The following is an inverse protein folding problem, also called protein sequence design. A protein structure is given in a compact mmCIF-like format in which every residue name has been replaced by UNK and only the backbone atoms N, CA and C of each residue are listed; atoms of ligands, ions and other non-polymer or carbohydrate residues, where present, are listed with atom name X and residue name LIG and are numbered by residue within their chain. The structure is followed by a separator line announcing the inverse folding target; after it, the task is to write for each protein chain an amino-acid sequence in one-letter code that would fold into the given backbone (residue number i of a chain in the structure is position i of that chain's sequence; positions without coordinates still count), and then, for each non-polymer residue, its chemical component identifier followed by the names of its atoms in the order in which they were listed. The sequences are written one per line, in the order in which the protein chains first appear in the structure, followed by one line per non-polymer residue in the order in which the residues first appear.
data_IF_152086634816
#
_entry.id   IF_152086634816
#
_cell.length_a   1.000
_cell.length_b   1.000
_cell.length_c   1.000
_cell.angle_alpha   90.00
_cell.angle_beta   90.00
_cell.angle_gamma   90.00
#
_symmetry.space_group_name_H-M   'P 1'
#
loop_
_entity.id
_entity.type
_entity.pdbx_description
1 polymer ?
#
# COMPACT_ATOMS: atom_id res chain seq x y z
N UNK A 1 1.68 28.91 -1.26
CA UNK A 1 2.80 28.68 0.13
C UNK A 1 4.00 28.41 -0.30
N UNK A 2 5.32 29.45 -0.11
CA UNK A 2 6.83 28.54 -0.35
C UNK A 2 6.96 27.60 -0.02
N UNK A 3 7.63 26.48 0.36
CA UNK A 3 8.48 25.23 0.64
C UNK A 3 8.81 24.81 1.50
N UNK A 4 9.45 26.57 2.12
CA UNK A 4 9.89 25.97 3.23
C UNK A 4 8.73 26.44 4.23
N UNK A 5 7.82 27.22 4.47
CA UNK A 5 6.45 28.20 5.04
C UNK A 5 6.33 25.52 5.42
N UNK A 6 5.27 25.45 3.99
CA UNK A 6 5.20 23.60 4.10
C UNK A 6 5.81 22.74 4.79
N UNK A 7 7.25 22.88 4.84
CA UNK A 7 8.09 22.11 5.43
C UNK A 7 7.81 22.69 7.31
N UNK A 8 7.67 23.71 7.12
CA UNK A 8 7.28 24.14 8.70
C UNK A 8 5.95 23.80 9.31
N UNK A 9 5.14 24.00 8.51
CA UNK A 9 3.95 23.06 9.14
C UNK A 9 4.19 21.60 9.40
N UNK A 10 4.44 21.06 8.34
CA UNK A 10 4.98 19.50 8.41
C UNK A 10 5.99 19.37 10.24
N UNK A 11 6.75 19.88 9.72
CA UNK A 11 7.79 19.52 11.30
C UNK A 11 6.96 20.18 12.81
N UNK A 12 6.08 20.89 12.36
CA UNK A 12 5.55 21.35 13.57
C UNK A 12 4.04 20.90 13.89
N UNK A 13 3.38 19.68 13.21
CA UNK A 13 2.38 19.01 12.61
C UNK A 13 2.15 18.71 14.18
N UNK A 14 3.04 17.76 15.02
CA UNK A 14 2.56 16.69 15.89
C UNK A 14 2.58 18.02 17.36
N UNK A 15 3.18 18.90 17.32
CA UNK A 15 2.48 20.35 18.12
C UNK A 15 1.40 20.93 18.06
N UNK A 16 1.53 21.52 17.05
CA UNK A 16 0.12 21.74 16.27
C UNK A 16 -1.20 20.95 16.80
N UNK A 17 -1.28 19.94 16.29
CA UNK A 17 -2.25 18.89 16.57
C UNK A 17 -2.46 18.88 18.41
N UNK A 18 -1.47 18.65 18.94
CA UNK A 18 -1.01 18.28 20.45
C UNK A 18 -2.03 19.39 21.41
N UNK A 19 -1.45 20.99 20.78
CA UNK A 19 -1.94 22.37 21.60
C UNK A 19 -3.01 23.51 20.48
N UNK A 20 -3.51 22.87 19.43
CA UNK A 20 -4.24 24.04 18.46
C UNK A 20 -5.80 23.86 19.35
N UNK A 21 -5.66 24.99 19.55
CA UNK A 21 -7.24 25.82 20.40
C UNK A 21 -8.11 26.02 18.63
N UNK A 22 -9.05 24.67 18.13
CA UNK A 22 -9.50 25.14 16.69
C UNK A 22 -10.55 25.92 16.61
N UNK A 23 -11.68 25.96 17.92
CA UNK A 23 -12.66 26.36 18.30
C UNK A 23 -12.61 27.87 17.80
N UNK A 24 -11.42 28.90 18.11
CA UNK A 24 -11.49 30.10 18.20
C UNK A 24 -10.71 30.27 16.95
N UNK A 25 -10.65 29.68 15.71
CA UNK A 25 -10.00 30.17 15.09
C UNK A 25 -11.43 29.98 13.77
N UNK A 26 -12.38 29.51 13.64
CA UNK A 26 -13.05 29.37 12.46
C UNK A 26 -13.86 30.61 12.22
N UNK A 27 -13.94 31.78 12.83
CA UNK A 27 -14.90 32.51 11.91
C UNK A 27 -13.29 33.64 11.62
N UNK A 28 -12.36 33.42 12.11
CA UNK A 28 -11.20 34.41 11.32
C UNK A 28 -10.70 33.76 10.17
N UNK A 29 -10.89 32.38 10.09
CA UNK A 29 -10.34 31.82 8.78
C UNK A 29 -11.38 32.19 7.82
N UNK A 30 -12.54 32.28 7.61
CA UNK A 30 -13.61 32.29 6.71
C UNK A 30 -13.11 33.97 6.56
N UNK A 31 -13.74 34.83 7.84
CA UNK A 31 -13.51 36.23 7.28
C UNK A 31 -12.21 36.93 6.76
N UNK A 32 -10.96 35.90 6.95
CA UNK A 32 -10.30 36.36 6.09
C UNK A 32 -9.70 35.45 4.71
N UNK A 33 -10.84 35.27 4.35
CA UNK A 33 -11.29 34.30 3.32
C UNK A 33 -9.90 33.07 3.09
N UNK A 34 -9.29 32.92 3.97
CA UNK A 34 -8.09 31.40 3.83
C UNK A 34 -9.12 30.18 3.64
N UNK A 35 -10.28 30.33 4.46
CA UNK A 35 -11.49 29.10 3.96
C UNK A 35 -12.55 29.65 3.70
N UNK A 36 -13.62 29.32 2.60
CA UNK A 36 -14.62 29.43 2.41
C UNK A 36 -15.51 28.70 3.34
N UNK A 37 -16.79 29.38 3.98
CA UNK A 37 -17.68 28.85 4.78
C UNK A 37 -17.94 27.70 4.63
N UNK A 38 -18.20 26.70 3.50
CA UNK A 38 -18.21 25.20 3.45
C UNK A 38 -17.21 24.40 3.84
N UNK A 39 -16.05 24.55 3.40
CA UNK A 39 -14.76 24.00 3.51
C UNK A 39 -14.55 24.34 5.40
N UNK A 40 -14.86 25.49 5.90
CA UNK A 40 -15.13 25.63 7.62
C UNK A 40 -15.80 24.57 7.83
N UNK A 41 -17.18 23.90 7.40
CA UNK A 41 -18.28 23.65 7.81
C UNK A 41 -17.99 22.29 7.84
N UNK A 42 -16.79 22.00 6.84
CA UNK A 42 -16.32 20.30 6.01
C UNK A 42 -15.21 19.88 7.55
N UNK A 43 -14.62 21.07 7.77
CA UNK A 43 -13.31 21.19 8.70
C UNK A 43 -13.80 21.23 10.35
N UNK A 44 -14.87 21.25 10.40
CA UNK A 44 -15.35 21.20 11.87
C UNK A 44 -16.22 19.93 11.96
N UNK A 45 -17.19 19.81 10.90
CA UNK A 45 -17.08 17.51 10.90
C UNK A 45 -16.23 16.97 10.79
N UNK A 46 -14.88 16.89 11.26
CA UNK A 46 -13.73 16.13 11.40
C UNK A 46 -13.56 15.67 12.38
N UNK A 47 -14.62 15.28 13.07
CA UNK A 47 -15.02 15.19 14.72
C UNK A 47 -13.67 15.35 15.73
N UNK A 48 -12.92 14.59 15.98
CA UNK A 48 -12.40 15.08 17.60
C UNK A 48 -11.38 16.51 16.78
N UNK A 49 -11.53 17.10 17.77
CA UNK A 49 -10.14 18.48 17.93
C UNK A 49 -8.52 17.94 17.12
N UNK A 50 -8.38 16.78 17.71
CA UNK A 50 -7.29 16.83 17.24
C UNK A 50 -6.99 16.11 15.76
N UNK A 51 -8.31 16.01 15.18
CA UNK A 51 -8.97 15.05 13.75
C UNK A 51 -8.87 16.19 13.08
N UNK A 52 -9.87 17.58 13.83
CA UNK A 52 -9.97 19.17 12.98
C UNK A 52 -8.64 19.56 12.96
N UNK A 53 -7.42 19.61 13.98
CA UNK A 53 -6.62 20.57 13.40
C UNK A 53 -5.28 19.93 12.66
N UNK A 54 -5.66 18.46 13.06
CA UNK A 54 -5.01 17.60 11.48
C UNK A 54 -5.63 17.76 9.86
N UNK A 55 -6.83 18.60 10.24
CA UNK A 55 -7.31 18.45 8.21
C UNK A 55 -6.84 19.84 8.48
N UNK A 56 -7.34 20.57 9.20
CA UNK A 56 -7.03 22.04 8.94
C UNK A 56 -5.38 22.48 8.48
N UNK A 57 -4.07 21.72 9.15
CA UNK A 57 -2.92 22.09 8.80
C UNK A 57 -2.66 21.68 7.15
N UNK A 58 -3.29 20.27 7.03
CA UNK A 58 -3.28 19.42 5.71
C UNK A 58 -4.28 20.52 4.68
N UNK A 59 -4.87 21.12 4.81
CA UNK A 59 -5.78 22.12 3.46
C UNK A 59 -5.06 23.39 4.01
N UNK A 60 -4.41 23.84 4.53
CA UNK A 60 -4.06 24.97 4.71
C UNK A 60 -2.78 25.01 3.47
N UNK A 61 -2.17 23.79 3.96
CA UNK A 61 -0.78 23.49 2.24
C UNK A 61 -1.44 24.13 1.44
N UNK A 62 -2.48 24.45 0.58
CA UNK A 62 -3.56 23.91 -0.45
C UNK A 62 -3.97 25.27 -0.83
N UNK A 63 -4.33 26.64 -0.05
CA UNK A 63 -4.41 27.75 0.20
C UNK A 63 -3.60 29.23 -0.72
N UNK A 64 -2.85 28.67 -1.20
CA UNK A 64 -1.90 29.67 -2.15
C UNK A 64 -0.95 30.48 -1.12
N UNK A 65 -0.46 31.29 -1.71
CA UNK A 65 0.65 32.07 -1.18
C UNK A 65 0.77 32.95 -0.16
N UNK A 66 -0.79 33.37 0.46
CA UNK A 66 -0.81 34.40 1.54
C UNK A 66 -1.61 33.21 2.67
N UNK A 67 -1.66 32.19 2.55
CA UNK A 67 -2.37 31.51 3.43
C UNK A 67 -1.90 30.88 4.93
N UNK A 68 -0.05 31.05 4.85
CA UNK A 68 1.04 30.95 5.86
C UNK A 68 0.90 32.15 6.58
N UNK A 69 1.23 33.32 5.93
CA UNK A 69 0.95 34.71 6.47
C UNK A 69 0.00 35.07 7.53
N UNK A 70 -1.44 34.75 6.49
CA UNK A 70 -2.70 35.14 7.29
C UNK A 70 -2.93 33.95 8.22
N UNK A 71 -2.59 32.60 8.32
CA UNK A 71 -2.95 31.95 9.38
C UNK A 71 -1.78 32.39 10.60
N UNK A 72 -0.46 32.89 10.40
CA UNK A 72 0.50 33.45 11.72
C UNK A 72 -0.70 34.34 12.52
N UNK A 73 -1.10 35.09 11.76
CA UNK A 73 -1.99 36.19 12.41
C UNK A 73 -3.25 35.84 12.73
N UNK A 74 -3.77 35.23 12.31
CA UNK A 74 -4.79 34.57 12.99
C UNK A 74 -4.76 34.20 14.74
N UNK A 75 -3.11 33.22 14.75
CA UNK A 75 -2.71 32.81 15.47
C UNK A 75 -2.69 33.73 16.81
N UNK A 76 -1.74 34.60 16.49
CA UNK A 76 -1.75 35.75 16.91
C UNK A 76 -3.04 36.39 17.67
N UNK A 77 -3.88 36.59 17.03
CA UNK A 77 -5.15 37.08 16.87
C UNK A 77 -6.40 36.41 18.03
N UNK A 78 -6.08 34.68 17.92
CA UNK A 78 -6.36 34.28 18.83
C UNK A 78 -5.43 33.54 20.24
N UNK A 79 -4.70 34.37 20.45
CA UNK A 79 -4.06 34.07 21.54
C UNK A 79 -3.14 33.21 21.19
N UNK A 80 -3.02 32.36 20.34
CA UNK A 80 -2.07 31.49 20.19
C UNK A 80 -0.78 31.61 19.41
N UNK A 81 -0.03 32.65 20.06
CA UNK A 81 1.30 33.33 19.71
C UNK A 81 2.42 32.72 19.29
N UNK A 82 2.00 31.81 20.43
CA UNK A 82 3.45 30.40 21.33
C UNK A 82 3.49 30.01 20.10
N UNK A 83 2.59 29.21 19.07
CA UNK A 83 2.24 28.47 17.80
C UNK A 83 2.76 29.15 16.76
N UNK A 84 2.19 30.33 16.80
CA UNK A 84 3.34 31.30 15.56
C UNK A 84 4.33 31.57 15.95
N UNK A 85 5.16 31.82 16.40
CA UNK A 85 6.55 31.90 16.88
C UNK A 85 7.13 30.72 16.65
N UNK A 86 6.81 29.54 17.55
CA UNK A 86 7.27 28.21 16.74
C UNK A 86 7.52 28.10 15.52
N UNK A 87 6.40 28.25 14.67
CA UNK A 87 6.37 28.03 12.94
C UNK A 87 7.34 29.02 12.57
N UNK A 88 7.59 29.95 13.34
CA UNK A 88 8.27 31.27 12.32
C UNK A 88 9.79 30.41 12.21
N UNK A 89 10.30 30.67 14.00
CA UNK A 89 11.43 29.94 13.99
C UNK A 89 11.88 28.17 13.01
N UNK A 90 10.49 27.56 13.14
CA UNK A 90 10.77 26.14 12.06
C UNK A 90 11.14 26.96 10.24
N UNK A 91 10.70 28.03 10.19
CA UNK A 91 10.87 28.44 8.70
C UNK A 91 12.34 29.15 8.83
N UNK A 92 13.10 29.57 9.88
CA UNK A 92 14.39 29.83 9.75
C UNK A 92 15.08 28.73 9.74
N UNK A 93 15.13 27.63 10.10
CA UNK A 93 16.03 26.58 10.28
C UNK A 93 16.19 26.19 8.94
N UNK A 94 17.65 26.48 8.72
CA UNK A 94 18.19 25.76 7.43
C UNK A 94 18.10 24.50 7.38
N UNK A 95 18.51 24.08 5.96
CA UNK A 95 18.85 22.29 6.15
C UNK A 95 20.01 22.41 6.73
N UNK A 96 20.14 21.35 8.16
CA UNK A 96 21.19 20.88 8.81
C UNK A 96 21.42 19.84 8.01
N UNK A 97 22.50 19.34 7.28
CA UNK A 97 22.86 17.86 6.98
C UNK A 97 21.90 17.05 7.99
N UNK A 98 21.38 15.96 8.21
CA UNK A 98 20.66 15.01 8.84
C UNK A 98 21.58 14.59 10.19
N UNK A 99 21.29 15.10 10.95
CA UNK A 99 21.97 14.72 12.53
C UNK A 99 21.97 12.95 12.70
N UNK A 100 23.11 12.62 12.56
CA UNK A 100 22.21 11.30 13.32
C UNK A 100 21.83 11.21 14.51
N UNK A 101 20.47 10.66 14.76
CA UNK A 101 19.90 10.41 16.17
C UNK A 101 20.99 9.48 16.48
N UNK A 102 21.69 9.91 17.15
CA UNK A 102 22.86 9.18 18.65
C UNK A 102 21.80 8.34 18.83
N UNK A 103 20.89 7.68 18.75
CA UNK A 103 20.64 6.45 19.61
C UNK A 103 21.68 5.90 19.93
N UNK A 104 22.10 6.27 21.79
CA UNK A 104 23.30 5.32 22.29
C UNK A 104 22.00 4.35 22.66
N UNK A 105 22.18 3.11 23.03
CA UNK A 105 21.89 2.12 23.21
C UNK A 105 21.73 2.25 24.90
N UNK A 106 20.53 2.10 25.28
CA UNK A 106 19.89 1.52 26.89
C UNK A 106 20.76 0.61 27.48
N UNK A 107 21.67 0.62 28.07
CA UNK A 107 22.82 -0.27 28.33
C UNK A 107 21.85 -0.92 29.55
N UNK A 108 21.74 -1.76 29.48
CA UNK A 108 21.03 -2.57 30.71
C UNK A 108 21.98 -4.11 31.32
N UNK A 109 22.74 -3.27 32.58
CA UNK A 109 23.50 -3.87 32.95
C UNK A 109 22.95 -5.32 33.33
N UNK A 110 23.41 -6.31 32.57
CA UNK A 110 23.33 -7.60 33.29
C UNK A 110 24.29 -8.59 33.88
N UNK A 111 24.69 -8.10 35.32
CA UNK A 111 25.79 -8.49 35.80
C UNK A 111 25.63 -9.91 35.93
N UNK A 112 26.68 -10.51 35.93
CA UNK A 112 27.40 -12.33 36.30
C UNK A 112 26.97 -13.20 34.88
N UNK A 113 27.97 -14.02 34.62
CA UNK A 113 29.17 -14.78 34.86
C UNK A 113 29.91 -15.37 33.98
N UNK A 114 31.14 -15.34 33.88
CA UNK A 114 32.59 -16.02 33.28
C UNK A 114 32.03 -17.40 32.44
N UNK A 115 32.97 -17.77 31.74
CA UNK A 115 33.67 -18.21 31.07
C UNK A 115 33.81 -18.99 29.82
N UNK A 116 34.33 -19.35 28.77
CA UNK A 116 35.61 -20.25 28.29
C UNK A 116 35.34 -20.21 27.04
N UNK A 117 36.56 -19.91 26.25
CA UNK A 117 37.87 -20.57 25.56
C UNK A 117 37.20 -21.05 24.07
N UNK A 118 38.20 -20.25 22.76
CA UNK A 118 38.60 -20.96 21.57
C UNK A 118 38.13 -21.30 20.93
N UNK A 119 37.53 -21.22 19.71
CA UNK A 119 38.33 -22.19 18.66
C UNK A 119 38.35 -20.94 17.42
N UNK A 120 39.58 -20.41 16.58
CA UNK A 120 39.44 -20.17 15.31
C UNK A 120 39.20 -20.79 13.94
N UNK A 121 38.46 -20.34 13.16
CA UNK A 121 38.75 -21.17 11.80
C UNK A 121 38.54 -19.96 10.49
N UNK A 122 39.36 -19.65 10.04
CA UNK A 122 39.46 -19.00 8.51
C UNK A 122 39.61 -19.79 7.12
N UNK A 123 38.77 -19.81 6.62
CA UNK A 123 38.92 -20.00 5.14
C UNK A 123 37.95 -19.17 4.07
N UNK A 124 38.23 -17.87 3.74
CA UNK A 124 39.10 -18.27 2.33
C UNK A 124 38.15 -18.68 1.26
N UNK A 125 37.40 -17.69 0.36
CA UNK A 125 37.00 -17.72 -0.62
C UNK A 125 37.62 -18.02 -1.99
N UNK A 126 37.50 -19.35 -2.26
CA UNK A 126 37.45 -18.90 -3.79
C UNK A 126 37.09 -20.04 -4.55
N UNK A 127 36.28 -19.32 -5.73
CA UNK A 127 35.84 -19.78 -6.70
C UNK A 127 36.40 -20.72 -8.03
N UNK A 128 35.90 -21.54 -8.30
CA UNK A 128 35.87 -22.09 -10.05
C UNK A 128 34.81 -23.31 -9.97
N UNK A 129 34.66 -23.01 -11.02
CA UNK A 129 33.83 -24.01 -12.14
C UNK A 129 33.96 -25.57 -12.56
N UNK A 130 33.01 -26.48 -12.72
CA UNK A 130 33.09 -27.65 -13.29
C UNK A 130 32.08 -27.98 -14.02
N UNK A 131 31.65 -28.14 -15.30
CA UNK A 131 30.60 -28.78 -15.73
C UNK A 131 30.33 -30.14 -15.15
N UNK A 132 28.68 -30.61 -15.80
CA UNK A 132 28.63 -31.90 -16.28
C UNK A 132 28.40 -33.32 -15.32
N UNK A 133 27.17 -33.79 -14.84
CA UNK A 133 27.21 -35.05 -14.52
C UNK A 133 25.53 -36.00 -14.32
N UNK A 134 25.18 -36.73 -15.09
CA UNK A 134 24.06 -37.08 -15.26
C UNK A 134 23.95 -37.75 -14.33
N UNK A 135 23.11 -38.07 -13.38
CA UNK A 135 21.95 -38.88 -12.54
C UNK A 135 20.94 -39.18 -12.37
N UNK A 136 20.32 -40.03 -13.01
CA UNK A 136 19.03 -40.25 -12.68
C UNK A 136 19.10 -41.15 -11.39
N UNK A 137 17.68 -40.58 -10.51
CA UNK A 137 17.13 -41.58 -9.75
C UNK A 137 15.86 -40.89 -8.80
N UNK A 138 14.55 -42.26 -9.07
CA UNK A 138 13.21 -42.62 -8.82
C UNK A 138 12.61 -42.14 -7.84
N UNK A 139 11.76 -41.77 -8.16
CA UNK A 139 10.79 -41.42 -7.31
C UNK A 139 10.14 -42.39 -6.28
N UNK A 140 10.16 -41.67 -4.60
CA UNK A 140 8.93 -41.99 -3.85
C UNK A 140 8.64 -41.23 -2.70
N UNK A 141 7.04 -41.29 -3.13
CA UNK A 141 5.94 -40.76 -2.92
C UNK A 141 5.92 -40.47 -1.31
N UNK A 142 5.53 -39.14 -0.71
CA UNK A 142 4.83 -39.33 0.91
C UNK A 142 3.80 -37.59 -0.43
N UNK A 143 2.53 -38.01 0.46
CA UNK A 143 1.50 -37.23 0.46
C UNK A 143 1.33 -36.32 1.49
N UNK A 144 0.73 -35.64 1.34
CA UNK A 144 0.62 -34.26 2.07
C UNK A 144 -0.23 -34.38 3.10
N UNK A 145 -0.35 -34.46 4.15
CA UNK A 145 -0.73 -34.11 5.83
C UNK A 145 -1.58 -32.86 5.37
N UNK A 146 -3.01 -32.67 5.47
CA UNK A 146 -3.72 -31.59 5.46
C UNK A 146 -3.69 -30.61 6.68
N UNK A 147 -2.78 -29.20 6.55
CA UNK A 147 -3.51 -28.53 7.24
C UNK A 147 -5.16 -27.50 7.45
N UNK A 148 -6.07 -27.51 8.82
CA UNK A 148 -7.31 -26.71 8.35
C UNK A 148 -7.64 -26.09 7.86
N UNK A 149 -6.67 -25.11 7.67
CA UNK A 149 -6.50 -23.94 7.37
C UNK A 149 -7.00 -23.45 6.03
N UNK A 150 -6.74 -24.47 5.28
CA UNK A 150 -6.27 -24.20 3.61
C UNK A 150 -7.38 -24.36 2.64
N UNK A 151 -7.93 -23.08 2.67
CA UNK A 151 -8.91 -23.18 0.94
C UNK A 151 -7.77 -23.54 -0.34
N UNK A 152 -7.52 -23.83 -1.11
CA UNK A 152 -6.59 -24.30 -2.27
C UNK A 152 -7.91 -23.30 -2.90
N UNK A 153 -7.66 -22.68 -4.20
CA UNK A 153 -9.06 -22.27 -4.67
C UNK A 153 -10.56 -23.37 -5.15
N UNK A 154 -10.33 -24.43 -4.60
CA UNK A 154 -11.47 -25.24 -3.98
C UNK A 154 -12.15 -24.98 -2.93
N UNK A 155 -13.37 -24.17 -2.51
CA UNK A 155 -14.41 -24.66 -2.17
C UNK A 155 -15.54 -24.15 -2.65
N UNK A 156 -16.10 -25.05 -3.78
CA UNK A 156 -17.41 -25.69 -4.34
C UNK A 156 -17.23 -26.67 -4.90
N UNK A 157 -17.47 -27.90 -4.52
CA UNK A 157 -18.28 -29.18 -4.74
C UNK A 157 -19.18 -28.81 -6.26
N UNK A 158 -18.49 -28.95 -7.20
CA UNK A 158 -19.51 -27.97 -8.40
C UNK A 158 -18.32 -27.14 -9.69
N UNK A 159 -17.48 -26.61 -9.74
CA UNK A 159 -16.47 -26.34 -10.35
C UNK A 159 -16.10 -27.34 -11.62
N UNK A 160 -15.81 -27.30 -12.91
CA UNK A 160 -15.67 -28.28 -13.34
C UNK A 160 -14.46 -27.89 -14.07
N UNK A 161 -13.33 -28.80 -14.17
CA UNK A 161 -12.02 -28.92 -14.95
C UNK A 161 -11.68 -27.92 -16.57
N UNK A 162 -11.72 -26.69 -16.61
CA UNK A 162 -11.33 -25.95 -18.02
C UNK A 162 -12.47 -24.50 -17.24
N UNK A 163 -12.86 -24.51 -16.41
CA UNK A 163 -13.16 -22.92 -15.67
C UNK A 163 -12.61 -22.01 -15.44
N UNK A 164 -13.12 -20.86 -16.10
CA UNK A 164 -12.33 -19.82 -15.27
C UNK A 164 -12.01 -19.06 -14.17
N UNK A 165 -10.99 -18.90 -13.30
CA UNK A 165 -11.01 -18.96 -11.87
C UNK A 165 -11.40 -17.69 -11.42
N UNK A 166 -12.05 -16.57 -12.31
CA UNK A 166 -12.14 -15.14 -11.94
C UNK A 166 -12.34 -14.50 -13.32
N UNK A 167 -12.37 -13.52 -13.21
CA UNK A 167 -12.14 -11.93 -14.70
C UNK A 167 -11.15 -11.11 -14.19
N UNK A 168 -10.19 -11.09 -14.87
CA UNK A 168 -9.11 -10.02 -14.71
C UNK A 168 -9.32 -8.72 -15.76
N UNK A 169 -9.14 -8.03 -14.96
CA UNK A 169 -9.58 -6.43 -16.14
C UNK A 169 -7.74 -6.14 -15.75
N UNK A 170 -7.40 -5.79 -17.21
CA UNK A 170 -5.83 -4.94 -17.30
C UNK A 170 -6.43 -3.74 -17.57
N UNK A 171 -6.12 -2.54 -16.67
CA UNK A 171 -6.43 -0.97 -17.60
C UNK A 171 -5.10 -0.86 -18.06
N UNK A 172 -4.16 -0.09 -19.26
CA UNK A 172 -3.26 -0.46 -19.11
C UNK A 172 -3.01 1.64 -19.99
N UNK A 173 -3.19 2.45 -19.32
CA UNK A 173 -2.64 3.49 -19.95
C UNK A 173 -1.04 4.07 -20.17
N UNK A 174 -0.92 3.95 -21.35
CA UNK A 174 0.51 4.94 -21.91
C UNK A 174 0.61 6.15 -22.31
N UNK A 175 -0.01 6.16 -23.29
CA UNK A 175 -0.25 7.97 -23.96
C UNK A 175 -1.09 8.51 -23.09
N UNK A 176 -0.92 9.73 -22.73
CA UNK A 176 -1.32 10.76 -21.73
C UNK A 176 -1.63 12.07 -22.88
N UNK A 177 -3.06 12.67 -23.02
CA UNK A 177 -2.96 14.17 -23.15
C UNK A 177 -2.18 15.22 -23.48
N UNK A 178 -1.78 15.85 -24.38
CA UNK A 178 -1.18 17.00 -23.77
C UNK A 178 -1.02 17.69 -22.84
N UNK A 179 -2.02 18.23 -22.68
CA UNK A 179 -3.50 19.28 -21.34
C UNK A 179 -2.62 18.48 -20.32
N UNK A 180 -2.34 17.41 -19.85
CA UNK A 180 -2.08 16.63 -18.47
C UNK A 180 -0.69 16.51 -18.21
N UNK A 181 0.20 17.34 -18.63
CA UNK A 181 1.35 17.30 -18.41
C UNK A 181 2.32 16.04 -17.82
N UNK A 182 1.73 14.91 -18.41
CA UNK A 182 2.09 13.52 -17.68
C UNK A 182 3.03 12.97 -19.05
N UNK A 183 3.80 12.28 -19.07
CA UNK A 183 4.94 11.70 -20.03
C UNK A 183 4.27 10.62 -20.39
N UNK A 184 4.70 9.55 -21.71
CA UNK A 184 4.51 8.66 -22.23
C UNK A 184 4.97 7.28 -21.04
N UNK A 185 4.17 6.63 -20.98
CA UNK A 185 4.60 5.58 -20.26
C UNK A 185 5.36 3.53 -21.02
N UNK A 186 6.12 4.35 -22.09
CA UNK A 186 7.19 3.32 -23.07
C UNK A 186 7.41 2.18 -21.60
N UNK A 187 7.17 0.87 -22.79
CA UNK A 187 7.01 -0.58 -21.94
C UNK A 187 6.42 -0.76 -21.28
N UNK A 188 5.29 0.18 -20.79
CA UNK A 188 4.05 -0.33 -20.35
C UNK A 188 3.11 -1.21 -20.82
N UNK A 189 3.73 -1.69 -22.26
CA UNK A 189 2.67 -2.41 -23.09
C UNK A 189 3.53 -3.65 -23.00
N UNK A 190 4.99 -3.61 -22.73
CA UNK A 190 5.29 -4.87 -22.33
C UNK A 190 5.03 -5.74 -20.62
N UNK A 191 4.87 -4.76 -19.99
CA UNK A 191 4.35 -5.39 -18.82
C UNK A 191 3.11 -5.59 -18.83
N UNK A 192 2.34 -5.11 -19.73
CA UNK A 192 0.64 -5.82 -20.14
C UNK A 192 0.56 -6.97 -20.29
N UNK A 193 1.34 -7.27 -21.69
CA UNK A 193 1.98 -8.12 -22.87
C UNK A 193 2.04 -9.51 -21.20
N UNK A 194 3.23 -9.04 -20.67
CA UNK A 194 3.37 -10.39 -19.73
C UNK A 194 2.37 -10.39 -18.68
N UNK A 195 1.53 -9.61 -18.26
CA UNK A 195 0.39 -10.14 -17.07
C UNK A 195 -1.12 -10.53 -17.83
N UNK A 196 -1.17 -10.15 -18.99
CA UNK A 196 -1.90 -11.14 -19.82
C UNK A 196 -1.69 -12.77 -20.13
N UNK A 197 -0.62 -12.72 -20.12
CA UNK A 197 0.07 -13.98 -20.78
C UNK A 197 -0.46 -14.85 -19.28
N UNK A 198 0.31 -14.32 -17.81
CA UNK A 198 0.63 -14.86 -17.03
C UNK A 198 -1.09 -15.14 -16.51
N UNK A 199 -1.80 -14.39 -16.28
CA UNK A 199 -3.16 -14.19 -15.71
C UNK A 199 -3.95 -15.63 -16.61
N UNK A 200 -3.46 -15.26 -17.93
CA UNK A 200 -4.36 -16.49 -19.08
C UNK A 200 -3.73 -18.06 -18.53
N UNK A 201 -2.52 -17.75 -18.56
CA UNK A 201 -2.20 -19.41 -18.00
C UNK A 201 -2.67 -19.90 -16.69
N UNK A 202 -2.70 -18.59 -15.35
CA UNK A 202 -3.45 -19.00 -14.48
C UNK A 202 -5.18 -18.76 -14.22
N UNK A 203 -5.61 -18.98 -15.93
CA UNK A 203 -7.14 -19.56 -15.93
C UNK A 203 -7.82 -18.30 -15.90
N UNK A 204 -7.47 -17.47 -16.27
CA UNK A 204 -8.47 -16.65 -15.75
C UNK A 204 -9.16 -15.59 -17.29
N UNK A 205 -10.43 -14.83 -17.34
CA UNK A 205 -10.84 -14.28 -18.56
C UNK A 205 -10.17 -13.23 -18.73
N UNK A 206 -9.00 -12.44 -19.15
CA UNK A 206 -8.53 -11.97 -19.58
C UNK A 206 -9.42 -10.51 -19.96
N UNK A 207 -9.25 -9.53 -19.85
CA UNK A 207 -9.82 -8.16 -20.45
C UNK A 207 -8.83 -7.02 -20.21
N UNK A 208 -8.58 -6.57 -21.46
CA UNK A 208 -7.25 -5.64 -21.56
C UNK A 208 -8.01 -4.60 -21.95
N UNK A 209 -7.92 -3.21 -21.43
CA UNK A 209 -8.23 -1.95 -22.07
C UNK A 209 -6.94 -1.13 -22.07
N UNK A 210 -6.50 -0.49 -23.14
CA UNK A 210 -5.61 0.68 -23.35
C UNK A 210 -6.23 2.31 -23.03
N UNK A 211 -5.20 3.07 -22.58
CA UNK A 211 -5.49 4.28 -22.73
C UNK A 211 -6.94 4.96 -22.45
N UNK A 212 -7.54 4.79 -21.20
CA UNK A 212 -8.89 5.27 -21.31
C UNK A 212 -8.48 6.57 -20.19
N UNK A 213 -9.73 7.68 -20.78
CA UNK A 213 -9.69 8.58 -20.24
C UNK A 213 -10.40 8.05 -18.61
N UNK A 214 -10.12 8.87 -17.34
CA UNK A 214 -10.21 8.38 -15.79
C UNK A 214 -11.66 8.26 -15.79
N UNK A 215 -12.96 9.16 -16.85
CA UNK A 215 -14.35 8.66 -16.60
C UNK A 215 -14.72 7.24 -17.08
N UNK A 216 -13.90 6.36 -18.59
CA UNK A 216 -13.79 5.39 -19.38
C UNK A 216 -13.43 4.40 -18.45
N UNK A 217 -11.91 4.37 -17.77
CA UNK A 217 -11.45 3.38 -16.59
C UNK A 217 -13.01 3.57 -15.43
N UNK A 218 -13.67 4.37 -15.02
CA UNK A 218 -14.84 4.19 -13.91
C UNK A 218 -15.46 3.14 -14.81
N UNK A 219 -15.83 3.39 -16.02
CA UNK A 219 -17.57 2.87 -16.47
C UNK A 219 -17.04 1.82 -16.39
N UNK A 220 -15.60 0.79 -16.83
CA UNK A 220 -15.05 -0.13 -17.36
C UNK A 220 -15.11 -1.25 -15.72
N UNK A 221 -14.54 -0.64 -14.54
CA UNK A 221 -14.45 -0.94 -13.20
C UNK A 221 -16.02 -1.38 -12.53
N UNK A 222 -17.10 0.14 -12.65
CA UNK A 222 -17.95 -0.47 -12.53
C UNK A 222 -19.09 -1.56 -13.65
N UNK A 223 -18.46 -1.59 -14.81
CA UNK A 223 -19.16 -3.05 -15.56
C UNK A 223 -18.88 -4.03 -15.13
N UNK A 224 -17.49 -4.14 -14.51
CA UNK A 224 -16.69 -5.63 -14.00
C UNK A 224 -17.32 -5.45 -12.75
N UNK A 225 -17.60 -5.10 -11.72
CA UNK A 225 -18.51 -5.06 -10.46
C UNK A 225 -19.76 -5.52 -10.66
N UNK A 226 -20.67 -5.48 -11.84
CA UNK A 226 -21.82 -5.45 -12.07
C UNK A 226 -22.11 -6.91 -12.47
N UNK A 227 -21.03 -7.59 -13.15
CA UNK A 227 -20.98 -8.84 -13.70
C UNK A 227 -21.48 -9.98 -12.49
N UNK A 228 -22.19 -11.12 -13.37
CA UNK A 228 -22.14 -12.07 -12.39
C UNK A 228 -20.93 -13.07 -12.03
N UNK A 229 -20.35 -12.65 -10.67
CA UNK A 229 -19.27 -13.62 -10.07
C UNK A 229 -19.55 -15.12 -9.57
N UNK A 230 -20.89 -15.23 -9.64
CA UNK A 230 -21.63 -16.19 -8.90
C UNK A 230 -20.78 -17.84 -8.72
N UNK A 231 -20.57 -18.27 -10.62
CA UNK A 231 -19.61 -19.37 -10.42
C UNK A 231 -18.08 -19.12 -10.80
N UNK A 232 -17.41 -17.86 -10.38
CA UNK A 232 -16.39 -17.53 -10.25
C UNK A 232 -15.44 -17.78 -8.84
N UNK A 233 -14.01 -17.90 -8.48
CA UNK A 233 -13.42 -18.22 -7.32
C UNK A 233 -12.99 -16.77 -7.12
N UNK A 234 -12.66 -15.47 -7.97
CA UNK A 234 -11.50 -14.39 -7.59
C UNK A 234 -12.19 -13.63 -8.81
N UNK A 235 -11.81 -12.13 -8.23
CA UNK A 235 -11.59 -11.15 -9.34
C UNK A 235 -10.55 -10.24 -9.23
N UNK A 236 -10.16 -10.47 -10.40
CA UNK A 236 -8.59 -9.61 -10.31
C UNK A 236 -8.56 -7.86 -11.05
N UNK A 237 -8.09 -6.92 -10.29
CA UNK A 237 -7.67 -5.93 -11.17
C UNK A 237 -6.51 -5.40 -11.42
N UNK A 238 -5.82 -5.42 -12.35
CA UNK A 238 -4.47 -4.49 -12.65
C UNK A 238 -4.68 -3.45 -13.17
N UNK A 239 -3.81 -2.45 -12.59
CA UNK A 239 -3.64 -0.62 -13.08
C UNK A 239 -2.24 -0.36 -13.75
N UNK A 240 -2.08 0.09 -14.87
CA UNK A 240 -0.70 0.12 -15.26
C UNK A 240 -0.71 1.67 -15.85
N UNK A 241 -0.35 2.52 -15.35
CA UNK A 241 -0.68 4.11 -15.09
C UNK A 241 0.42 4.92 -14.52
N UNK A 242 -0.38 6.12 -14.87
CA UNK A 242 0.60 7.58 -13.43
C UNK A 242 -0.11 7.58 -12.71
N UNK A 243 0.73 7.56 -11.47
CA UNK A 243 -0.32 7.69 -9.98
C UNK A 243 0.26 9.10 -9.44
N UNK A 244 -0.54 9.73 -8.45
CA UNK A 244 -0.46 11.21 -7.53
C UNK A 244 -0.68 10.37 -6.01
N UNK A 245 -0.30 11.38 -5.06
CA UNK A 245 -0.81 11.46 -3.85
C UNK A 245 -2.29 12.00 -3.90
N UNK A 246 -3.05 11.13 -3.07
CA UNK A 246 -4.74 11.85 -3.01
C UNK A 246 -4.81 11.76 -1.65
N UNK A 247 -5.75 12.17 -0.75
CA UNK A 247 -6.27 12.36 0.28
C UNK A 247 -7.11 10.94 0.38
N UNK A 248 -7.24 10.41 1.26
CA UNK A 248 -7.34 9.13 1.52
C UNK A 248 -7.55 8.77 3.07
N UNK A 249 -8.86 8.21 3.66
CA UNK A 249 -9.20 7.85 4.77
C UNK A 249 -8.47 5.86 4.46
N UNK A 250 -8.54 5.37 3.38
CA UNK A 250 -8.45 3.71 4.13
C UNK A 250 -7.31 3.49 2.80
N UNK A 251 -7.51 3.67 1.50
CA UNK A 251 -6.34 3.20 0.30
C UNK A 251 -5.21 4.31 -0.29
N UNK A 252 -4.03 4.60 0.16
CA UNK A 252 -3.14 5.48 -0.31
C UNK A 252 -2.97 5.67 -2.06
N UNK A 253 -3.44 7.08 -2.42
CA UNK A 253 -2.79 7.30 -3.65
C UNK A 253 -4.23 7.14 -4.70
N UNK A 254 -4.01 7.96 -5.76
CA UNK A 254 -4.61 8.05 -7.24
C UNK A 254 -4.03 7.42 -8.35
N UNK A 255 -4.86 7.42 -9.57
CA UNK A 255 -4.45 6.60 -10.61
C UNK A 255 -4.97 7.74 -11.73
N UNK A 256 -4.29 8.59 -12.83
CA UNK A 256 -4.77 9.19 -13.58
C UNK A 256 -4.93 8.31 -14.82
N UNK A 257 -6.47 8.84 -15.19
CA UNK A 257 -6.63 8.33 -16.87
C UNK A 257 -5.76 9.59 -17.58
N UNK A 258 -6.25 8.76 -19.16
CA UNK A 258 -5.48 9.57 -20.08
C UNK A 258 -5.52 10.96 -20.39
N UNK A 259 -6.57 11.91 -19.61
CA UNK A 259 -7.42 12.84 -20.00
C UNK A 259 -6.52 13.60 -18.51
N UNK A 260 -5.58 13.21 -17.96
CA UNK A 260 -5.16 13.78 -16.32
C UNK A 260 -5.52 13.70 -15.48
N UNK A 261 -7.17 13.47 -15.45
CA UNK A 261 -7.85 13.54 -14.32
C UNK A 261 -7.53 11.78 -13.23
N UNK A 262 -7.52 12.11 -12.34
CA UNK A 262 -7.20 11.15 -11.00
C UNK A 262 -8.12 10.42 -10.50
N UNK A 263 -8.61 9.28 -10.09
CA UNK A 263 -9.39 8.47 -9.27
C UNK A 263 -8.33 7.95 -7.92
N UNK A 264 -9.21 8.58 -7.22
CA UNK A 264 -8.57 7.82 -5.80
C UNK A 264 -8.60 5.96 -5.81
N UNK A 265 -7.45 5.31 -5.27
CA UNK A 265 -7.56 3.72 -4.93
C UNK A 265 -8.44 3.52 -4.37
N UNK A 266 -9.02 4.07 -3.27
CA UNK A 266 -10.29 4.22 -2.52
C UNK A 266 -11.88 4.07 -2.95
N UNK A 267 -11.57 4.73 -3.97
CA UNK A 267 -12.76 4.49 -4.60
C UNK A 267 -13.19 3.48 -5.70
N UNK A 268 -11.61 3.09 -6.43
CA UNK A 268 -12.09 1.59 -7.24
C UNK A 268 -12.19 0.57 -6.36
N UNK A 269 -11.29 0.30 -5.15
CA UNK A 269 -11.32 -0.79 -4.68
C UNK A 269 -12.87 -0.94 -3.85
N UNK A 270 -13.49 -0.13 -3.57
CA UNK A 270 -15.27 0.48 -3.18
C UNK A 270 -16.17 0.33 -3.89
N UNK A 271 -15.86 -0.05 -5.47
CA UNK A 271 -17.23 -0.36 -6.54
C UNK A 271 -16.80 -2.49 -6.04
N UNK A 272 -16.29 -2.48 -5.91
CA UNK A 272 -16.07 -4.20 -5.48
C UNK A 272 -16.72 -4.94 -3.92
N UNK A 273 -16.78 -4.17 -2.95
CA UNK A 273 -16.84 -4.26 -1.50
C UNK A 273 -18.43 -4.85 -1.65
N UNK A 274 -18.67 -5.76 -0.47
CA UNK A 274 -20.21 -6.43 -0.37
C UNK A 274 -21.71 -5.91 -1.09
N UNK A 275 -21.49 -4.60 -0.47
CA UNK A 275 -22.52 -3.86 -0.93
C UNK A 275 -23.14 -3.35 -2.36
N UNK A 276 -22.00 -3.04 -3.01
CA UNK A 276 -21.73 -2.79 -4.85
C UNK A 276 -21.60 -4.22 -5.50
N UNK A 277 -20.79 -5.20 -4.59
CA UNK A 277 -20.92 -6.40 -5.33
C UNK A 277 -21.12 -7.60 -4.95
N UNK A 278 -22.30 -7.98 -4.66
CA UNK A 278 -22.71 -9.16 -3.78
C UNK A 278 -22.40 -10.61 -4.32
N UNK A 279 -21.97 -10.49 -5.62
CA UNK A 279 -21.89 -11.78 -5.91
C UNK A 279 -20.12 -12.66 -5.69
N UNK A 280 -19.60 -11.28 -5.27
CA UNK A 280 -18.28 -11.27 -4.92
C UNK A 280 -18.06 -11.27 -3.10
N UNK A 281 -18.88 -11.42 -2.46
CA UNK A 281 -19.27 -11.57 -0.74
C UNK A 281 -18.25 -12.88 -0.59
N UNK A 282 -17.36 -12.82 0.52
CA UNK A 282 -16.50 -13.82 0.77
C UNK A 282 -15.21 -14.42 -0.23
N UNK A 283 -15.44 -13.84 -0.72
CA UNK A 283 -14.49 -14.41 -2.33
C UNK A 283 -13.43 -13.32 -2.51
N UNK A 284 -11.99 -13.80 -2.61
CA UNK A 284 -10.74 -12.35 -3.13
C UNK A 284 -11.00 -11.84 -4.18
N UNK A 285 -10.64 -10.49 -3.93
CA UNK A 285 -10.84 -9.33 -4.38
C UNK A 285 -9.59 -8.82 -4.59
N UNK A 286 -8.23 -8.92 -5.85
CA UNK A 286 -6.89 -8.84 -5.92
C UNK A 286 -6.61 -7.71 -7.04
N UNK A 287 -6.09 -6.47 -6.07
CA UNK A 287 -5.55 -5.37 -6.80
C UNK A 287 -4.19 -5.37 -7.41
N UNK A 288 -3.93 -5.18 -8.54
CA UNK A 288 -2.23 -4.81 -8.94
C UNK A 288 -2.08 -3.85 -9.21
N UNK A 289 -1.48 -2.69 -8.50
CA UNK A 289 -1.22 -1.19 -8.95
C UNK A 289 0.18 -1.17 -9.03
N UNK A 290 0.57 -0.60 -10.37
CA UNK A 290 1.69 -0.18 -10.42
C UNK A 290 1.65 1.34 -11.35
N UNK A 291 1.38 2.24 -10.43
CA UNK A 291 1.36 3.63 -10.39
C UNK A 291 2.68 4.40 -9.70
N UNK A 292 3.18 5.30 -10.03
CA UNK A 292 4.13 5.96 -8.48
C UNK A 292 3.01 6.52 -7.57
N UNK A 293 3.60 6.27 -6.28
CA UNK A 293 2.95 6.74 -5.17
C UNK A 293 3.13 8.51 -4.88
N UNK A 294 4.01 8.80 -5.38
CA UNK A 294 4.45 10.59 -5.50
C UNK A 294 5.97 10.42 -6.11
N UNK A 295 6.44 12.00 -6.34
CA UNK A 295 7.52 11.90 -7.14
C UNK A 295 8.93 12.37 -5.96
N UNK A 296 9.05 11.34 -4.63
CA UNK A 296 10.15 11.10 -4.18
C UNK A 296 10.79 10.32 -4.57
N UNK A 297 12.27 10.64 -4.51
CA UNK A 297 13.34 9.51 -5.07
C UNK A 297 14.24 9.03 -4.09
N UNK A 298 14.00 7.89 -3.69
CA UNK A 298 14.74 7.21 -2.40
C UNK A 298 16.35 6.68 -3.25
N UNK A 299 17.31 7.00 -2.18
CA UNK A 299 18.70 6.60 -2.48
C UNK A 299 19.10 5.55 -1.47
N UNK A 300 17.95 5.23 -0.95
CA UNK A 300 18.47 4.33 0.15
C UNK A 300 19.29 4.23 1.28
N UNK A 301 20.14 3.48 2.22
CA UNK A 301 20.93 3.38 3.43
C UNK A 301 22.09 2.07 3.07
N UNK A 302 23.20 2.08 3.61
CA UNK A 302 24.10 1.06 3.23
C UNK A 302 23.49 0.54 4.54
N UNK A 303 23.74 -0.87 4.49
CA UNK A 303 23.61 -2.11 4.98
C UNK A 303 24.90 -2.60 4.82
N UNK A 304 25.25 -3.41 6.04
CA UNK A 304 26.33 -4.59 6.38
C UNK A 304 25.96 -5.69 5.99
N UNK A 305 25.79 -6.83 5.28
CA UNK A 305 25.48 -7.75 4.56
C UNK A 305 25.49 -8.96 5.66
N UNK A 306 25.32 -8.97 7.25
CA UNK A 306 25.27 -9.82 8.22
C UNK A 306 23.70 -10.33 7.97
N UNK A 307 23.75 -11.61 7.77
CA UNK A 307 22.09 -12.13 8.46
C UNK A 307 22.63 -13.48 9.45
N UNK A 308 22.06 -13.44 10.52
CA UNK A 308 21.62 -14.41 11.63
C UNK A 308 20.51 -15.21 11.06
N UNK A 309 20.05 -16.20 11.22
CA UNK A 309 19.48 -17.43 10.93
C UNK A 309 18.13 -17.66 11.65
N UNK A 310 16.89 -17.47 11.52
CA UNK A 310 15.75 -18.20 12.65
C UNK A 310 15.91 -18.58 13.04
N UNK A 311 15.66 -18.16 14.63
CA UNK A 311 15.46 -19.48 15.47
C UNK A 311 14.44 -18.43 16.72
N UNK A 312 12.64 -18.80 16.98
CA UNK A 312 11.75 -18.23 17.17
C UNK A 312 12.43 -18.43 19.09
N UNK A 313 11.66 -17.39 19.57
CA UNK A 313 10.70 -17.74 21.14
C UNK A 313 9.52 -17.09 21.43
N UNK A 314 8.56 -18.36 21.18
CA UNK A 314 7.60 -18.11 22.06
C UNK A 314 7.86 -17.33 22.94
N UNK A 315 6.51 -15.97 22.96
CA UNK A 315 6.16 -14.91 24.04
C UNK A 315 5.08 -14.73 24.31
N UNK A 316 4.24 -14.30 25.08
CA UNK A 316 2.63 -13.73 24.97
C UNK A 316 2.36 -12.51 24.88
N UNK A 317 1.37 -13.07 24.17
CA UNK A 317 1.14 -11.25 23.51
C UNK A 317 0.12 -10.60 24.71
N UNK A 318 0.56 -9.41 25.12
CA UNK A 318 -0.28 -8.65 26.04
C UNK A 318 -0.91 -7.46 25.34
N UNK A 319 -2.03 -7.13 25.62
CA UNK A 319 -3.14 -6.18 24.21
C UNK A 319 -3.16 -4.97 25.61
N UNK A 320 -2.86 -3.68 24.88
CA UNK A 320 -3.65 -2.64 25.95
C UNK A 320 -4.70 -2.05 25.78
N UNK A 321 -5.53 -3.37 25.34
CA UNK A 321 -6.91 -2.53 25.02
C UNK A 321 -7.81 -2.47 26.83
N UNK A 322 -8.36 -1.86 26.88
CA UNK A 322 -9.09 -1.35 28.20
C UNK A 322 -10.69 -2.25 27.95
N UNK A 323 -11.11 -3.06 28.40
CA UNK A 323 -12.33 -3.36 28.49
C UNK A 323 -13.45 -2.58 28.74
N UNK A 324 -14.56 -2.67 27.59
CA UNK A 324 -15.96 -1.47 28.23
C UNK A 324 -16.43 -2.67 28.84
N UNK A 325 -17.19 -2.13 30.08
CA UNK A 325 -17.82 -2.87 31.17
C UNK A 325 -19.23 -3.16 30.52
N UNK A 326 -19.63 -4.31 30.19
CA UNK A 326 -21.42 -4.70 29.99
C UNK A 326 -22.27 -5.06 31.16
N UNK A 327 -23.50 -4.58 31.65
CA UNK A 327 -24.21 -5.11 32.12
C UNK A 327 -24.84 -6.21 31.80
N UNK A 328 -24.98 -7.15 33.08
CA UNK A 328 -25.12 -8.98 32.61
C UNK A 328 -26.92 -8.64 32.56
N UNK A 329 -27.35 -9.50 31.88
CA UNK A 329 -28.78 -9.97 31.91
C UNK A 329 -29.41 -10.90 30.63
N UNK A 330 -29.34 -12.29 30.59
CA UNK A 330 -29.97 -13.01 29.81
C UNK A 330 -30.91 -13.21 28.83
N UNK A 331 -30.49 -13.70 27.57
CA UNK A 331 -31.23 -14.04 26.97
C UNK A 331 -30.53 -14.92 25.80
N UNK A 332 -30.75 -16.29 25.60
CA UNK A 332 -30.17 -17.26 24.84
C UNK A 332 -31.26 -16.99 23.50
N UNK A 333 -30.46 -16.17 22.56
CA UNK A 333 -30.78 -16.03 21.14
C UNK A 333 -30.01 -17.06 20.28
N UNK A 334 -30.91 -17.60 19.47
CA UNK A 334 -30.35 -18.41 18.39
C UNK A 334 -30.18 -17.55 17.09
N UNK A 335 -28.94 -18.62 16.33
CA UNK A 335 -28.72 -18.04 15.03
C UNK A 335 -27.49 -16.99 14.69
N UNK A 336 -26.26 -17.18 15.46
CA UNK A 336 -25.28 -16.26 14.67
C UNK A 336 -25.32 -16.21 13.32
N UNK A 337 -25.88 -15.11 12.59
CA UNK A 337 -25.67 -14.55 11.38
C UNK A 337 -24.13 -14.13 11.21
N UNK A 338 -23.65 -15.36 10.07
CA UNK A 338 -21.96 -14.69 10.20
C UNK A 338 -21.73 -13.61 9.18
N UNK A 339 -21.91 -12.53 10.30
CA UNK A 339 -21.78 -10.87 9.32
C UNK A 339 -20.14 -10.76 9.11
N UNK A 340 -19.71 -10.82 7.66
CA UNK A 340 -18.69 -10.46 7.37
C UNK A 340 -18.48 -8.85 6.81
N UNK A 341 -17.82 -7.51 7.63
CA UNK A 341 -17.64 -6.54 6.99
C UNK A 341 -17.51 -6.06 5.76
N UNK A 342 -18.56 -5.51 5.16
CA UNK A 342 -18.45 -4.65 3.93
C UNK A 342 -16.97 -5.03 2.96
N UNK A 343 -15.69 -4.27 4.15
CA UNK A 343 -14.95 -4.64 2.99
C UNK A 343 -13.92 -5.50 3.56
N UNK A 344 -13.98 -7.05 3.46
CA UNK A 344 -13.83 -8.16 3.47
C UNK A 344 -13.06 -8.66 2.31
N UNK A 345 -11.85 -9.40 2.55
CA UNK A 345 -11.64 -10.52 1.02
C UNK A 345 -10.98 -9.37 0.22
N UNK A 346 -10.04 -8.06 0.74
CA UNK A 346 -9.57 -7.33 -0.43
C UNK A 346 -8.15 -7.59 -0.26
N UNK A 347 -7.38 -7.08 -1.07
CA UNK A 347 -5.95 -7.53 -1.19
C UNK A 347 -5.60 -6.33 -2.29
N UNK A 348 -4.76 -5.47 -1.83
CA UNK A 348 -4.40 -4.37 -2.94
C UNK A 348 -2.59 -4.10 -2.45
N UNK A 349 -2.11 -4.77 -3.65
CA UNK A 349 -0.63 -4.53 -3.89
C UNK A 349 -0.23 -3.63 -4.75
N UNK A 350 0.48 -3.02 -4.23
CA UNK A 350 1.29 -1.95 -4.88
C UNK A 350 2.63 -1.84 -5.18
N UNK A 351 3.06 -1.38 -6.32
CA UNK A 351 4.78 -1.86 -6.71
C UNK A 351 5.53 -0.54 -5.96
N UNK A 352 5.11 0.48 -5.20
CA UNK A 352 6.21 0.99 -4.61
C UNK A 352 5.59 1.42 -3.16
N UNK A 353 6.25 1.77 -2.27
CA UNK A 353 5.44 2.27 -1.52
C UNK A 353 4.74 3.73 -1.34
N UNK A 354 3.67 4.02 -1.15
CA UNK A 354 3.26 5.37 -1.14
C UNK A 354 3.58 6.54 -1.00
N UNK A 355 3.68 7.41 -1.78
CA UNK A 355 4.74 8.72 -1.73
C UNK A 355 5.94 9.02 -2.74
N UNK A 356 6.49 7.68 -3.04
CA UNK A 356 7.69 7.14 -3.58
C UNK A 356 7.38 6.89 -4.99
N UNK A 357 8.51 7.24 -6.30
CA UNK A 357 8.96 6.67 -7.41
C UNK A 357 8.39 5.12 -7.90
N UNK A 358 7.85 4.61 -8.62
CA UNK A 358 7.90 3.56 -9.09
C UNK A 358 8.93 3.51 -10.57
N UNK A 359 9.74 2.91 -10.62
CA UNK A 359 10.92 2.79 -11.54
C UNK A 359 10.33 1.60 -12.96
N UNK A 360 10.86 1.84 -14.32
CA UNK A 360 10.28 1.27 -15.67
C UNK A 360 11.56 1.55 -16.73
N UNK A 361 11.71 0.76 -17.08
CA UNK A 361 12.56 0.63 -18.36
C UNK A 361 11.60 0.29 -19.65
N UNK A 362 12.17 0.94 -20.70
CA UNK A 362 11.54 1.28 -21.84
C UNK A 362 11.46 -0.36 -22.75
N UNK A 363 12.42 -0.88 -23.00
CA UNK A 363 12.56 -2.01 -23.53
C UNK A 363 11.92 -3.30 -22.56
N UNK A 364 12.51 -3.58 -21.14
CA UNK A 364 12.13 -4.63 -20.37
C UNK A 364 10.99 -4.46 -19.54
N UNK A 365 10.46 -2.92 -19.57
CA UNK A 365 8.80 -3.04 -18.27
C UNK A 365 9.46 -2.83 -17.32
N UNK A 366 8.34 -2.51 -16.21
CA UNK A 366 8.44 -2.29 -14.89
C UNK A 366 9.41 -3.00 -14.13
N UNK A 367 10.36 -2.47 -12.95
CA UNK A 367 10.34 -3.52 -12.43
C UNK A 367 9.82 -4.74 -11.35
N UNK A 368 8.94 -3.66 -11.19
CA UNK A 368 7.53 -4.83 -10.37
C UNK A 368 7.06 -5.84 -10.82
N UNK A 369 6.29 -5.33 -12.16
CA UNK A 369 5.47 -6.24 -12.85
C UNK A 369 6.39 -7.09 -13.70
N UNK A 370 7.49 -7.10 -13.99
CA UNK A 370 8.79 -8.26 -14.30
C UNK A 370 9.00 -9.25 -13.08
N UNK A 371 9.00 -8.46 -12.14
CA UNK A 371 9.35 -9.36 -10.96
C UNK A 371 8.20 -10.40 -10.52
N UNK A 372 6.83 -9.11 -10.45
CA UNK A 372 6.15 -9.99 -10.11
C UNK A 372 5.33 -11.52 -11.47
N UNK A 373 5.54 -11.27 -12.47
CA UNK A 373 5.22 -11.97 -13.74
C UNK A 373 6.51 -13.39 -13.29
N UNK A 374 7.80 -12.95 -13.09
CA UNK A 374 8.89 -14.02 -13.06
C UNK A 374 8.09 -14.88 -11.65
N UNK A 375 8.00 -14.25 -10.45
CA UNK A 375 7.27 -14.46 -9.39
C UNK A 375 6.60 -15.66 -9.71
N UNK A 376 5.60 -15.50 -10.03
CA UNK A 376 4.49 -16.07 -10.26
C UNK A 376 4.25 -17.17 -11.32
N UNK A 377 5.07 -17.58 -12.13
CA UNK A 377 6.12 -18.34 -13.14
C UNK A 377 6.47 -19.34 -12.18
N UNK A 378 6.98 -19.30 -11.70
CA UNK A 378 7.86 -19.41 -10.41
C UNK A 378 6.99 -20.57 -9.59
N UNK A 379 6.31 -19.47 -8.67
CA UNK A 379 5.66 -20.09 -7.40
C UNK A 379 4.48 -20.21 -7.37
N UNK A 380 3.28 -19.78 -8.42
CA UNK A 380 2.21 -20.43 -8.68
C UNK A 380 1.38 -21.28 -8.20
N UNK A 381 2.38 -22.39 -8.25
CA UNK A 381 2.11 -23.58 -7.91
C UNK A 381 2.06 -24.64 -6.84
N UNK A 382 2.66 -23.33 -6.06
CA UNK A 382 3.52 -23.97 -4.78
C UNK A 382 3.18 -23.09 -3.88
N UNK A 383 3.20 -21.71 -3.99
CA UNK A 383 2.76 -21.04 -2.77
C UNK A 383 1.80 -19.90 -2.63
N UNK A 384 1.17 -19.44 -1.76
CA UNK A 384 0.20 -18.62 -1.54
C UNK A 384 0.89 -17.23 -2.14
N UNK A 385 0.14 -15.97 -2.34
CA UNK A 385 0.07 -15.03 -2.95
C UNK A 385 1.02 -14.06 -1.83
N UNK A 386 0.42 -14.51 -0.62
CA UNK A 386 1.59 -12.90 0.24
C UNK A 386 2.79 -13.48 0.35
N UNK A 387 3.22 -14.69 0.29
CA UNK A 387 4.66 -15.43 0.01
C UNK A 387 5.00 -14.61 -1.21
N UNK A 388 4.53 -15.02 -2.21
CA UNK A 388 4.44 -14.71 -3.71
C UNK A 388 4.95 -12.93 -3.52
N UNK A 389 4.08 -12.00 -2.99
CA UNK A 389 4.28 -10.76 -2.97
C UNK A 389 5.63 -10.44 -1.83
N UNK A 390 5.73 -11.03 -1.03
CA UNK A 390 6.74 -11.34 0.00
C UNK A 390 8.29 -11.16 -0.86
N UNK A 391 8.69 -12.30 -2.22
CA UNK A 391 9.35 -12.64 -2.90
C UNK A 391 9.81 -11.49 -3.75
N UNK A 392 8.67 -10.61 -4.38
CA UNK A 392 8.55 -9.96 -5.41
C UNK A 392 9.18 -8.38 -4.54
N UNK A 393 8.72 -8.27 -3.52
CA UNK A 393 9.28 -6.34 -2.23
C UNK A 393 10.66 -7.06 -2.83
N UNK A 394 11.13 -8.12 -1.77
CA UNK A 394 12.58 -8.54 -1.60
C UNK A 394 13.22 -8.07 -3.04
N UNK A 395 13.22 -8.82 -4.09
CA UNK A 395 13.74 -8.88 -5.20
C UNK A 395 13.63 -7.27 -5.57
N UNK A 396 13.02 -6.71 -6.10
CA UNK A 396 12.76 -5.40 -6.47
C UNK A 396 13.47 -4.23 -5.27
N UNK A 397 13.58 -4.55 -4.58
CA UNK A 397 13.97 -3.81 -3.16
C UNK A 397 15.61 -3.70 -3.45
N UNK A 398 16.47 -4.93 -3.98
CA UNK A 398 17.70 -5.63 -4.07
C UNK A 398 18.07 -4.80 -5.58
N UNK A 399 17.12 -4.27 -6.55
CA UNK A 399 17.38 -3.73 -7.96
C UNK A 399 17.95 -2.28 -7.71
N UNK A 400 19.08 -2.19 -9.06
CA UNK A 400 19.65 -0.49 -8.91
C UNK A 400 19.97 0.25 -7.81
N UNK A 401 20.27 1.61 -7.71
CA UNK A 401 20.79 2.37 -7.38
C UNK A 401 19.50 3.76 -6.46
N UNK A 402 18.49 3.61 -7.52
CA UNK A 402 17.27 4.09 -6.90
C UNK A 402 16.67 3.12 -6.31
N UNK A 403 16.32 2.93 -4.62
CA UNK A 403 15.47 2.50 -4.18
C UNK A 403 13.78 2.15 -4.21
N UNK A 404 13.07 0.75 -4.58
CA UNK A 404 11.77 0.48 -4.70
C UNK A 404 11.70 -0.55 -3.75
N UNK A 405 10.29 -0.51 -3.15
CA UNK A 405 9.66 -1.28 -2.55
C UNK A 405 8.23 -1.36 -2.19
N UNK A 406 7.86 -2.54 -3.28
CA UNK A 406 6.65 -3.07 -3.45
C UNK A 406 6.10 -3.32 -2.01
N UNK A 407 5.20 -3.38 -1.92
CA UNK A 407 4.18 -3.52 -0.75
C UNK A 407 2.62 -3.93 -0.71
N UNK A 408 1.83 -4.80 -0.05
CA UNK A 408 0.49 -4.96 0.11
C UNK A 408 -0.53 -4.10 1.34
N UNK A 409 -1.21 -3.75 0.97
CA UNK A 409 -2.79 -3.76 2.01
C UNK A 409 -3.66 -4.59 1.89
N UNK A 410 -3.28 -5.89 2.82
CA UNK A 410 -4.28 -7.30 3.14
C UNK A 410 -5.50 -7.51 4.12
N UNK A 411 -6.57 -7.52 3.43
CA UNK A 411 -7.53 -8.00 4.34
C UNK A 411 -8.41 -8.94 3.85
N UNK A 412 -7.46 -10.43 3.14
CA UNK A 412 -8.12 -11.51 2.84
C UNK A 412 -7.88 -12.55 4.09
N UNK A 413 -8.88 -13.22 4.26
CA UNK A 413 -9.50 -14.21 5.57
C UNK A 413 -8.69 -15.27 5.64
N UNK A 414 -8.05 -15.63 4.31
CA UNK A 414 -7.62 -16.95 4.41
C UNK A 414 -6.60 -16.75 3.40
N UNK A 415 -4.97 -17.80 3.20
CA UNK A 415 -4.21 -17.72 2.29
C UNK A 415 -4.84 -18.13 0.71
N UNK A 416 -4.20 -17.64 0.02
CA UNK A 416 -4.56 -17.83 -1.65
C UNK A 416 -3.93 -18.25 -2.62
N UNK A 417 -3.95 -19.33 -3.07
CA UNK A 417 -3.38 -20.14 -3.86
C UNK A 417 -3.93 -20.34 -5.39
N UNK A 418 -2.94 -19.66 -6.46
CA UNK A 418 -3.47 -20.14 -7.59
C UNK A 418 -3.79 -21.47 -8.29
N UNK A 419 -4.38 -21.20 -8.84
CA UNK A 419 -4.89 -23.11 -9.81
C UNK A 419 -4.05 -22.62 -11.03
N UNK A 420 -3.29 -23.49 -11.10
CA UNK A 420 -2.06 -23.58 -12.51
C UNK A 420 -3.12 -24.54 -13.49
N UNK A 421 -3.19 -24.66 -14.50
CA UNK A 421 -3.39 -25.76 -15.57
C UNK A 421 -1.99 -26.34 -15.84
#
# INVERSE_FOLDING_TARGET
MEEAQRRALRRGRARLVAALRVAPLWDPLEERGLFTRPMVEELQSAGSRGGQARQLIIDLETRGKQAFPLFLSILRDTGQGDLADMLIKECECLPGPPQPVDLRPVELDLRGEKQNKRASFAVFLHATSIAAGSLRRAAVGSGPSGDPGSIPCSVKSGRREGDPCGHCLILNNVSFSRASNLSAREGSDVDCKKLEKRFKALSFNVLTRRDLKAQDMVSELQELAQQDHGALGCCVVVILSHGCQTSHIQFPGGIYGTDGKAIPIEKIVNYFNGSHCPSLRGKPKLFFIQACGGEQRDRGFVVDSDSPGDEAPGGSLESDASPFQTPSADADEPDAVASLPTPSDILVSYSTFPGFVSWREASSGSWYVETLDSVLEQYAHSEDLLNMLLRVANAVSAKGTYKQIPGCFNFLRKKFFFTCK
#
